data_IF_809534480525
#
_entry.id   IF_809534480525
#
_cell.length_a   1.000
_cell.length_b   1.000
_cell.length_c   1.000
_cell.angle_alpha   90.00
_cell.angle_beta   90.00
_cell.angle_gamma   90.00
#
_symmetry.space_group_name_H-M   'P 1'
#
loop_
_entity.id
_entity.type
_entity.pdbx_description
1 polymer ?
#
# COMPACT_ATOMS: atom_id res chain seq x y z
N UNK A 1 -29.08 21.98 19.06
CA UNK A 1 -27.78 22.22 19.09
C UNK A 1 -27.41 20.73 17.47
N UNK A 2 -27.41 20.78 16.56
CA UNK A 2 -27.40 20.01 15.47
C UNK A 2 -25.59 20.12 15.42
N UNK A 3 -24.74 19.49 16.05
CA UNK A 3 -23.49 18.95 15.93
C UNK A 3 -23.58 18.03 14.29
N UNK A 4 -23.43 19.20 13.15
CA UNK A 4 -22.45 18.78 11.65
C UNK A 4 -20.84 19.05 12.58
N UNK A 5 -20.70 17.66 13.06
CA UNK A 5 -19.08 17.69 13.16
C UNK A 5 -18.71 17.63 11.38
N UNK A 6 -18.25 18.73 11.04
CA UNK A 6 -17.27 19.22 10.46
C UNK A 6 -16.21 18.21 9.76
N UNK A 7 -16.36 16.64 9.23
CA UNK A 7 -15.54 15.79 9.23
C UNK A 7 -14.38 16.45 8.50
N UNK A 8 -13.33 15.69 9.04
CA UNK A 8 -12.15 16.53 8.20
C UNK A 8 -12.11 15.64 7.14
N UNK A 9 -12.20 16.80 5.90
CA UNK A 9 -12.33 16.56 4.34
C UNK A 9 -11.07 15.16 4.04
N UNK A 10 -9.60 15.57 5.09
CA UNK A 10 -8.62 14.63 4.59
C UNK A 10 -8.57 13.36 5.41
N UNK A 11 -9.46 13.46 6.71
CA UNK A 11 -9.94 12.13 7.52
C UNK A 11 -10.45 11.31 6.48
N UNK A 12 -12.05 12.06 5.87
CA UNK A 12 -12.76 11.37 4.84
C UNK A 12 -11.60 10.58 3.58
N UNK A 13 -11.05 11.55 3.34
CA UNK A 13 -9.94 10.99 1.96
C UNK A 13 -9.22 9.82 2.19
N UNK A 14 -9.05 9.80 4.04
CA UNK A 14 -7.77 8.87 3.91
C UNK A 14 -8.37 7.50 4.64
N UNK A 15 -9.83 7.58 5.23
CA UNK A 15 -11.00 6.77 4.89
C UNK A 15 -11.20 5.74 3.95
N UNK A 16 -11.53 6.43 2.80
CA UNK A 16 -11.42 6.07 1.71
C UNK A 16 -10.87 5.38 1.10
N UNK A 17 -9.36 5.88 0.68
CA UNK A 17 -7.67 5.05 0.73
C UNK A 17 -7.72 3.94 0.92
N UNK A 18 -7.76 4.29 2.72
CA UNK A 18 -8.03 2.80 3.63
C UNK A 18 -8.19 1.42 2.99
N UNK A 19 -9.62 2.04 3.08
CA UNK A 19 -10.63 1.19 2.62
C UNK A 19 -10.31 0.48 1.17
N UNK A 20 -10.02 1.56 0.14
CA UNK A 20 -10.74 1.18 -0.99
C UNK A 20 -8.86 -0.17 -1.69
N UNK A 21 -8.07 0.14 -0.84
CA UNK A 21 -6.61 -0.48 -1.22
C UNK A 21 -6.46 -1.96 -0.32
N UNK A 22 -7.31 -2.00 0.63
CA UNK A 22 -7.43 -3.29 1.81
C UNK A 22 -8.75 -4.29 0.98
N UNK A 23 -8.98 -3.82 -0.33
CA UNK A 23 -10.10 -4.67 -1.24
C UNK A 23 -9.40 -4.67 -2.35
N UNK A 24 -8.87 -4.05 -3.39
CA UNK A 24 -8.35 -3.69 -4.07
C UNK A 24 -6.77 -3.91 -3.91
N UNK A 25 -6.44 -5.28 -3.54
CA UNK A 25 -5.01 -5.30 -3.07
C UNK A 25 -4.13 -6.58 -3.72
N UNK A 26 -4.83 -6.54 -5.20
CA UNK A 26 -3.54 -7.50 -6.39
C UNK A 26 -2.54 -6.34 -6.27
N UNK A 27 -1.36 -7.18 -6.79
CA UNK A 27 -0.13 -6.96 -7.30
C UNK A 27 0.46 -7.04 -8.62
N UNK A 28 1.80 -6.80 -8.96
CA UNK A 28 1.99 -6.81 -10.30
C UNK A 28 2.13 -8.36 -10.58
N UNK A 29 2.60 -9.04 -9.51
CA UNK A 29 2.54 -10.76 -9.90
C UNK A 29 1.36 -11.36 -10.28
N UNK A 30 0.11 -10.64 -10.12
CA UNK A 30 -1.18 -11.19 -10.04
C UNK A 30 -2.06 -10.61 -11.73
N UNK A 31 -1.15 -10.31 -12.48
CA UNK A 31 -1.33 -9.61 -13.85
C UNK A 31 -0.91 -10.40 -15.04
N UNK A 32 -0.99 -10.68 -15.76
CA UNK A 32 -0.53 -10.93 -16.95
C UNK A 32 0.56 -10.23 -17.36
N UNK A 33 0.79 -8.73 -17.80
CA UNK A 33 1.30 -7.78 -17.87
C UNK A 33 1.56 -6.61 -17.06
N UNK A 34 2.18 -5.76 -17.31
CA UNK A 34 2.44 -4.58 -16.67
C UNK A 34 1.63 -3.65 -16.99
N UNK A 35 1.21 -3.71 -18.53
CA UNK A 35 0.01 -2.75 -18.84
C UNK A 35 -1.09 -3.20 -18.23
N UNK A 36 -1.53 -4.12 -17.61
CA UNK A 36 -2.89 -4.57 -17.07
C UNK A 36 -2.69 -4.60 -15.61
N UNK A 37 -1.62 -4.21 -14.72
CA UNK A 37 -1.56 -3.93 -13.85
C UNK A 37 -1.68 -2.32 -13.58
N UNK A 38 -1.06 -2.08 -14.51
CA UNK A 38 -1.25 -0.04 -14.70
C UNK A 38 -2.69 0.18 -14.82
N UNK A 39 -3.22 -0.35 -15.95
CA UNK A 39 -4.45 -0.16 -15.98
C UNK A 39 -5.50 -0.75 -14.69
N UNK A 40 -5.70 -1.08 -14.26
CA UNK A 40 -5.77 -1.50 -12.64
C UNK A 40 -5.67 -0.76 -11.70
N UNK A 41 -4.37 0.03 -11.38
CA UNK A 41 -4.32 0.97 -10.99
C UNK A 41 -5.42 2.43 -11.29
N UNK A 42 -5.05 2.70 -12.54
CA UNK A 42 -6.13 3.50 -13.04
C UNK A 42 -7.64 3.37 -12.54
N UNK A 43 -7.86 2.77 -12.93
CA UNK A 43 -9.54 2.10 -12.17
C UNK A 43 -9.06 2.40 -10.64
N UNK A 44 -8.80 1.75 -10.35
CA UNK A 44 -8.47 2.31 -8.68
C UNK A 44 -8.66 3.78 -8.48
N UNK A 45 -7.61 4.49 -8.52
CA UNK A 45 -7.65 5.93 -8.75
C UNK A 45 -8.70 6.47 -9.10
N UNK A 46 -9.55 6.34 -10.51
CA UNK A 46 -10.63 6.68 -10.75
C UNK A 46 -11.62 6.69 -9.60
N UNK A 47 -11.71 5.14 -9.17
CA UNK A 47 -12.80 5.09 -8.76
C UNK A 47 -13.30 5.92 -7.02
N UNK A 48 -11.59 5.87 -6.44
CA UNK A 48 -11.54 6.44 -5.27
C UNK A 48 -11.71 7.90 -5.38
N UNK A 49 -11.29 8.46 -6.30
CA UNK A 49 -11.45 9.99 -7.10
C UNK A 49 -12.93 10.33 -6.61
N UNK A 50 -14.20 9.59 -7.37
CA UNK A 50 -15.03 9.93 -7.57
C UNK A 50 -15.55 9.92 -6.18
N UNK A 51 -15.36 8.67 -5.27
CA UNK A 51 -16.16 8.33 -4.13
C UNK A 51 -15.40 9.28 -3.23
N UNK A 52 -14.71 10.18 -3.12
CA UNK A 52 -13.92 11.52 -2.68
C UNK A 52 -14.84 12.67 -2.46
N UNK A 53 -15.32 12.76 -3.81
CA UNK A 53 -15.69 13.62 -4.99
C UNK A 53 -17.39 13.64 -4.35
N UNK A 54 -17.88 12.08 -3.79
CA UNK A 54 -19.32 11.63 -3.50
C UNK A 54 -19.49 11.60 -4.90
N UNK A 55 -19.39 11.62 -6.06
CA UNK A 55 -20.16 11.23 -7.25
C UNK A 55 -19.92 9.69 -7.61
N UNK A 56 -21.32 9.55 -8.73
CA UNK A 56 -21.77 7.99 -8.61
C UNK A 56 -21.62 6.69 -7.19
N UNK A 57 -21.39 7.30 -6.08
CA UNK A 57 -21.42 6.53 -4.95
C UNK A 57 -21.90 4.97 -4.81
N UNK A 58 -23.58 5.32 -5.51
CA UNK A 58 -23.97 3.71 -4.98
C UNK A 58 -23.84 3.01 -5.95
N UNK A 59 -23.55 3.61 -7.74
CA UNK A 59 -22.52 2.34 -8.50
C UNK A 59 -21.87 2.45 -7.87
N UNK A 60 -20.35 2.72 -7.41
CA UNK A 60 -19.25 2.23 -6.80
C UNK A 60 -19.13 1.29 -5.97
N UNK A 61 -20.03 1.35 -5.27
CA UNK A 61 -20.74 0.60 -3.99
C UNK A 61 -20.85 -0.36 -4.47
N UNK A 62 -22.11 -0.72 -5.28
CA UNK A 62 -21.86 -2.03 -5.91
C UNK A 62 -20.85 -2.48 -6.69
N UNK A 63 -19.98 -2.43 -7.31
CA UNK A 63 -19.03 -2.51 -8.22
C UNK A 63 -18.19 -3.27 -6.62
N UNK A 64 -17.69 -2.39 -6.26
CA UNK A 64 -16.75 -2.48 -4.41
C UNK A 64 -17.88 -4.11 -3.91
N UNK A 65 -19.09 -4.29 -4.08
CA UNK A 65 -19.39 -5.16 -3.63
C UNK A 65 -18.88 -6.52 -3.97
N UNK A 66 -19.71 -6.26 -5.30
CA UNK A 66 -19.24 -7.22 -6.66
C UNK A 66 -18.09 -7.90 -5.95
N UNK A 67 -17.11 -7.12 -6.68
CA UNK A 67 -15.67 -7.24 -6.14
C UNK A 67 -15.22 -8.15 -5.35
N UNK A 68 -15.85 -7.53 -3.88
CA UNK A 68 -15.31 -8.32 -2.84
C UNK A 68 -16.04 -9.82 -2.94
N UNK A 69 -17.14 -9.76 -3.42
CA UNK A 69 -17.36 -11.17 -3.52
C UNK A 69 -16.66 -12.33 -4.08
N UNK A 70 -16.17 -11.60 -5.07
CA UNK A 70 -15.56 -12.67 -6.54
C UNK A 70 -14.38 -12.65 -6.00
N UNK A 71 -13.81 -11.49 -5.52
CA UNK A 71 -12.31 -11.98 -5.13
C UNK A 71 -12.13 -11.78 -3.15
N UNK A 72 -12.71 -12.81 -2.90
CA UNK A 72 -12.79 -13.03 -1.43
C UNK A 72 -11.72 -13.39 -1.07
N UNK A 73 -11.18 -15.25 -1.40
CA UNK A 73 -9.81 -15.65 -1.54
C UNK A 73 -8.71 -15.47 -2.02
N UNK A 74 -8.87 -14.34 -2.97
CA UNK A 74 -7.92 -13.29 -3.36
C UNK A 74 -7.32 -12.35 -2.14
N UNK A 75 -8.32 -11.35 -1.42
CA UNK A 75 -7.94 -11.04 -0.57
C UNK A 75 -7.45 -11.56 0.39
N UNK A 76 -7.74 -12.88 1.22
CA UNK A 76 -7.52 -13.40 2.11
C UNK A 76 -6.09 -13.76 1.83
N UNK A 77 -5.59 -14.52 0.80
CA UNK A 77 -4.40 -14.69 0.71
C UNK A 77 -3.56 -13.59 0.41
N UNK A 78 -3.69 -12.56 0.21
CA UNK A 78 -3.10 -10.72 -0.26
C UNK A 78 -2.87 -10.58 1.61
N UNK A 79 -4.09 -10.40 2.04
CA UNK A 79 -3.71 -10.40 3.39
C UNK A 79 -2.99 -11.39 4.21
N UNK A 80 -2.89 -12.28 4.25
CA UNK A 80 -2.01 -13.46 4.96
C UNK A 80 -0.62 -13.41 4.39
N UNK A 81 -0.49 -13.09 3.13
CA UNK A 81 0.80 -12.78 2.84
C UNK A 81 1.74 -11.39 3.51
N UNK A 82 0.69 -10.86 3.36
CA UNK A 82 1.15 -8.85 3.94
C UNK A 82 1.45 -9.06 5.43
N UNK A 83 0.98 -9.89 5.97
CA UNK A 83 1.14 -10.39 7.39
C UNK A 83 2.40 -11.33 7.84
N UNK A 84 2.72 -12.09 7.23
CA UNK A 84 3.80 -12.73 6.99
C UNK A 84 5.00 -11.92 6.89
N UNK A 85 5.01 -10.96 5.45
CA UNK A 85 6.36 -9.95 5.16
C UNK A 85 6.35 -8.99 6.37
N UNK A 86 5.12 -8.20 6.93
CA UNK A 86 5.63 -7.60 8.07
C UNK A 86 6.14 -8.22 9.11
N UNK A 87 6.02 -9.62 9.91
CA UNK A 87 6.15 -10.45 11.14
C UNK A 87 7.72 -10.40 10.40
N UNK A 88 8.12 -10.61 9.18
CA UNK A 88 9.31 -10.95 8.69
C UNK A 88 10.24 -9.74 8.85
N UNK A 89 9.58 -8.44 8.39
CA UNK A 89 10.24 -7.56 8.11
C UNK A 89 10.76 -6.61 9.71
N UNK A 90 9.92 -7.07 10.90
CA UNK A 90 9.81 -7.06 12.30
C UNK A 90 11.25 -7.72 13.02
N UNK A 91 11.30 -9.51 12.82
CA UNK A 91 12.11 -10.16 12.86
C UNK A 91 13.74 -9.78 12.71
N UNK A 92 13.58 -9.25 11.15
CA UNK A 92 15.03 -8.66 10.78
C UNK A 92 15.49 -8.01 11.44
N UNK A 93 15.31 -7.20 12.94
CA UNK A 93 16.06 -6.28 13.36
C UNK A 93 15.95 -4.83 12.88
N UNK A 94 16.24 -3.65 13.52
CA UNK A 94 16.18 -2.63 12.71
C UNK A 94 17.96 -3.18 12.26
N UNK A 95 18.42 -2.38 10.84
CA UNK A 95 19.56 -2.56 10.00
C UNK A 95 20.54 -2.21 10.86
N UNK A 96 21.31 -3.07 11.40
CA UNK A 96 22.44 -3.23 12.25
C UNK A 96 23.59 -2.31 11.35
N UNK A 97 23.90 -1.26 10.84
CA UNK A 97 24.90 -0.75 9.80
C UNK A 97 26.16 -1.62 10.98
N UNK A 98 26.64 -2.49 10.19
CA UNK A 98 28.11 -2.99 10.77
C UNK A 98 29.01 -1.87 10.22
N UNK A 99 29.61 -1.04 10.68
CA UNK A 99 30.23 -0.23 10.28
C UNK A 99 31.78 -0.33 10.81
N UNK A 100 32.14 -1.36 9.43
CA UNK A 100 33.46 -1.46 9.20
C UNK A 100 34.00 -0.33 8.55
N UNK A 101 34.81 -0.03 9.88
CA UNK A 101 35.51 1.57 10.13
C UNK A 101 37.01 0.90 10.09
N UNK A 102 37.34 0.22 9.31
CA UNK A 102 39.02 -0.41 9.25
C UNK A 102 39.45 -0.02 7.68
N UNK A 103 40.68 0.69 8.32
CA UNK A 103 41.35 0.82 6.73
C UNK A 103 41.24 2.18 5.55
N UNK A 104 41.31 3.31 6.70
CA UNK A 104 42.50 3.99 5.97
C UNK A 104 43.12 5.11 6.82
N UNK A 105 44.21 4.98 6.78
CA UNK A 105 45.50 5.32 7.01
C UNK A 105 46.34 4.79 8.08
N UNK A 106 47.52 4.33 6.78
CA UNK A 106 49.28 4.67 7.44
C UNK A 106 49.93 3.55 6.25
N UNK A 107 50.29 4.27 5.75
CA UNK A 107 51.41 4.00 4.45
C UNK A 107 52.17 5.68 5.06
N UNK A 108 53.29 5.20 6.12
CA UNK A 108 54.39 6.39 6.02
C UNK A 108 55.28 5.69 5.74
N UNK A 109 56.34 6.45 4.25
CA UNK A 109 57.67 5.73 4.07
C UNK A 109 58.45 5.91 5.52
N UNK A 110 59.09 5.51 5.94
CA UNK A 110 60.22 5.47 6.63
C UNK A 110 61.50 6.57 6.05
N UNK A 111 62.09 7.14 6.81
CA UNK A 111 63.39 8.10 6.20
C UNK A 111 64.77 6.66 6.63
N UNK A 112 65.83 6.53 5.46
CA UNK A 112 67.12 6.40 5.30
C UNK A 112 67.63 7.46 4.82
#
# INVERSE_FOLDING_TARGET
MVGTSGGNPFAKEMAIRKRIGNIYNKREEDFPSLRDYNDYLEEVENMICELIEGINVPAIEAKIAQYQKENAEQIMISQARKAEELAAALSKGPFRFDGDTESLGNCLPTLE
#
